data_IF_582145648256
#
_entry.id   IF_582145648256
#
_cell.length_a   1.000
_cell.length_b   1.000
_cell.length_c   1.000
_cell.angle_alpha   90.00
_cell.angle_beta   90.00
_cell.angle_gamma   90.00
#
_symmetry.space_group_name_H-M   'P 1'
#
loop_
_entity.id
_entity.type
_entity.pdbx_description
1 polymer ?
#
# COMPACT_ATOMS: atom_id res chain seq x y z
N UNK A 1 -69.23 41.49 11.12
CA UNK A 1 -68.36 40.11 10.56
C UNK A 1 -66.86 40.35 10.74
N UNK A 2 -66.11 39.76 11.27
CA UNK A 2 -64.67 40.13 11.50
C UNK A 2 -64.03 38.80 11.05
N UNK A 3 -63.33 38.99 10.11
CA UNK A 3 -62.39 38.07 9.04
C UNK A 3 -60.86 38.15 9.34
N UNK A 4 -60.85 36.77 9.65
CA UNK A 4 -59.71 36.19 10.39
C UNK A 4 -59.02 35.71 9.41
N UNK A 5 -57.72 36.58 8.68
CA UNK A 5 -56.31 36.42 7.67
C UNK A 5 -55.80 35.39 8.97
N UNK A 6 -55.86 33.83 8.57
CA UNK A 6 -54.82 33.24 8.80
C UNK A 6 -52.99 33.03 7.80
N UNK A 7 -52.35 33.49 8.68
CA UNK A 7 -51.01 33.70 7.95
C UNK A 7 -50.34 32.35 8.16
N UNK A 8 -49.65 31.88 7.10
CA UNK A 8 -49.55 30.00 7.08
C UNK A 8 -47.94 30.65 7.15
N UNK A 9 -47.08 30.37 7.77
CA UNK A 9 -45.44 30.67 7.61
C UNK A 9 -45.15 29.12 7.32
N UNK A 10 -44.63 28.54 5.82
CA UNK A 10 -44.00 27.86 5.48
C UNK A 10 -42.61 27.87 5.89
N UNK A 11 -42.25 27.09 6.54
CA UNK A 11 -40.86 26.71 7.49
C UNK A 11 -40.03 26.16 6.01
N UNK A 12 -39.08 26.63 5.48
CA UNK A 12 -37.85 25.95 4.35
C UNK A 12 -37.24 25.29 5.22
N UNK A 13 -37.10 24.29 5.33
CA UNK A 13 -35.94 23.13 5.75
C UNK A 13 -34.89 23.17 5.02
N UNK A 14 -33.76 23.91 5.17
CA UNK A 14 -32.74 23.44 4.27
C UNK A 14 -31.89 22.22 4.66
N UNK A 15 -32.11 21.90 3.85
CA UNK A 15 -31.55 19.89 3.76
C UNK A 15 -29.92 20.51 3.59
N UNK A 16 -29.00 20.84 5.02
CA UNK A 16 -27.58 20.67 4.01
C UNK A 16 -27.25 19.35 3.16
N UNK A 17 -26.88 19.61 2.33
CA UNK A 17 -26.09 18.50 1.37
C UNK A 17 -24.90 18.22 2.50
N UNK A 18 -24.73 16.84 3.06
CA UNK A 18 -23.69 16.57 4.33
C UNK A 18 -23.16 16.05 3.08
N UNK A 19 -21.57 16.74 2.77
CA UNK A 19 -20.89 16.87 1.88
C UNK A 19 -19.72 15.39 2.45
N UNK A 20 -19.53 14.38 1.95
CA UNK A 20 -19.10 13.40 2.48
C UNK A 20 -17.32 14.13 2.38
N UNK A 21 -16.80 13.93 3.50
CA UNK A 21 -15.49 14.25 3.65
C UNK A 21 -14.32 13.09 2.98
N UNK A 22 -13.52 13.84 2.15
CA UNK A 22 -12.76 12.91 1.40
C UNK A 22 -11.88 12.06 2.45
N UNK A 23 -11.49 10.81 2.57
CA UNK A 23 -10.27 10.47 3.39
C UNK A 23 -9.37 10.06 2.49
N UNK A 24 -8.34 10.45 2.94
CA UNK A 24 -6.91 10.05 1.69
C UNK A 24 -6.28 8.72 1.99
N UNK A 25 -6.58 7.76 1.31
CA UNK A 25 -6.13 6.25 1.37
C UNK A 25 -5.14 6.07 2.03
N UNK A 26 -4.29 6.86 2.33
CA UNK A 26 -2.48 6.87 3.03
C UNK A 26 -2.61 7.19 4.33
N UNK A 27 -4.11 7.44 4.98
CA UNK A 27 -4.30 7.99 6.16
C UNK A 27 -5.21 7.11 6.76
N UNK A 28 -5.62 6.66 6.25
CA UNK A 28 -6.30 4.74 6.72
C UNK A 28 -5.61 4.27 8.06
N UNK A 29 -6.25 4.28 8.90
CA UNK A 29 -5.50 4.05 10.87
C UNK A 29 -4.97 2.64 10.30
N UNK A 30 -4.19 2.53 11.15
CA UNK A 30 -3.09 1.33 11.47
C UNK A 30 -3.66 1.06 13.04
N UNK A 31 -3.66 -0.52 12.91
CA UNK A 31 -3.76 -1.36 14.76
C UNK A 31 -2.73 -0.66 15.39
N UNK A 32 -3.15 -0.86 16.70
CA UNK A 32 -1.87 -0.29 17.58
C UNK A 32 -0.93 -1.37 17.60
N UNK A 33 -1.17 -2.37 17.78
CA UNK A 33 -0.35 -3.32 17.69
C UNK A 33 0.40 -4.03 15.86
N UNK A 34 1.25 -3.64 15.80
CA UNK A 34 2.00 -3.41 14.25
C UNK A 34 2.60 -4.76 13.95
N UNK A 35 2.27 -6.06 14.52
CA UNK A 35 2.76 -7.38 14.35
C UNK A 35 1.82 -7.47 13.25
N UNK A 36 0.60 -7.26 12.65
CA UNK A 36 -0.46 -6.95 11.74
C UNK A 36 -0.86 -5.49 11.70
N UNK A 37 -0.93 -5.14 9.90
CA UNK A 37 -0.71 -4.19 9.79
C UNK A 37 -2.09 -4.26 8.12
N UNK A 38 -2.19 -3.08 8.01
CA UNK A 38 -2.93 -2.69 7.10
C UNK A 38 -2.06 -1.93 5.40
N UNK A 39 -2.83 -2.96 4.52
CA UNK A 39 -1.79 -2.09 3.32
C UNK A 39 -2.61 -1.85 2.15
N UNK A 40 -2.57 -0.61 1.56
CA UNK A 40 -3.90 -0.40 0.81
C UNK A 40 -2.81 -1.03 -0.93
N UNK A 41 -3.67 -1.82 -1.97
CA UNK A 41 -3.10 -2.61 -3.06
C UNK A 41 -2.85 -1.22 -4.09
N UNK A 42 -2.01 -0.75 -4.61
CA UNK A 42 -1.99 0.03 -5.84
C UNK A 42 -1.89 -1.09 -7.35
N UNK A 43 -0.93 -2.19 -7.53
CA UNK A 43 -0.82 -2.84 -8.40
C UNK A 43 -0.47 -4.03 -7.96
N UNK A 44 -1.67 -4.69 -9.01
CA UNK A 44 -2.14 -6.23 -8.75
C UNK A 44 -0.54 -6.83 -9.00
N UNK A 45 -0.80 -8.13 -8.18
CA UNK A 45 0.06 -9.48 -8.91
C UNK A 45 -0.38 -9.41 -10.38
N UNK A 46 1.09 -9.52 -11.38
CA UNK A 46 0.76 -10.17 -12.50
C UNK A 46 0.49 -9.06 -13.45
N UNK A 47 0.37 -7.57 -13.30
CA UNK A 47 0.10 -6.30 -13.49
C UNK A 47 1.65 -5.68 -14.51
N UNK A 48 1.22 -5.36 -15.66
CA UNK A 48 1.89 -4.98 -16.50
C UNK A 48 1.79 -3.36 -16.46
N UNK A 49 0.72 -2.79 -16.05
CA UNK A 49 0.27 -1.68 -15.73
C UNK A 49 1.08 -1.27 -14.07
N UNK A 50 1.78 -0.57 -14.03
CA UNK A 50 1.95 0.75 -12.84
C UNK A 50 0.18 1.54 -12.59
N UNK A 51 -0.23 1.34 -11.07
CA UNK A 51 -1.06 1.91 -11.09
C UNK A 51 -0.22 3.11 -9.66
N UNK A 52 -1.38 4.53 -9.82
CA UNK A 52 -0.92 5.42 -7.92
C UNK A 52 -2.22 5.47 -7.31
N UNK A 53 -2.26 5.86 -6.06
CA UNK A 53 -3.79 6.74 -5.55
C UNK A 53 -3.21 7.89 -5.59
N UNK A 54 -3.86 8.74 -6.17
CA UNK A 54 -3.96 10.10 -6.22
C UNK A 54 -4.11 10.30 -4.34
N UNK A 55 -3.45 10.77 -3.60
CA UNK A 55 -3.29 11.49 -2.41
C UNK A 55 -4.41 12.14 -2.21
N UNK A 56 -4.86 13.14 -2.93
CA UNK A 56 -4.92 14.30 -3.06
C UNK A 56 -7.00 14.20 -2.82
N UNK A 57 -7.25 12.66 -3.96
CA UNK A 57 -8.63 12.66 -4.16
C UNK A 57 -9.20 11.24 -4.15
N UNK A 58 -8.08 9.86 -4.06
CA UNK A 58 -8.32 8.72 -3.85
C UNK A 58 -8.59 8.22 -5.15
N UNK A 59 -8.17 8.83 -5.89
CA UNK A 59 -8.80 8.02 -7.44
C UNK A 59 -6.97 6.69 -7.52
N UNK A 60 -7.63 5.78 -8.26
CA UNK A 60 -6.61 5.06 -9.10
C UNK A 60 -6.76 5.50 -10.39
N UNK A 61 -5.71 5.82 -10.41
CA UNK A 61 -4.83 6.47 -12.00
C UNK A 61 -3.82 5.53 -12.31
N UNK A 62 -3.69 5.26 -13.65
CA UNK A 62 -2.55 4.75 -14.50
C UNK A 62 -1.51 5.65 -14.87
N UNK A 63 -0.35 5.21 -13.57
CA UNK A 63 0.71 6.04 -13.98
C UNK A 63 1.40 5.76 -15.30
N UNK A 64 1.80 4.51 -15.53
CA UNK A 64 2.54 4.29 -16.64
C UNK A 64 2.79 2.57 -17.17
N UNK A 65 2.89 2.04 -17.97
CA UNK A 65 2.80 0.65 -18.48
C UNK A 65 4.82 0.22 -18.07
N UNK A 66 5.00 -0.74 -17.63
CA UNK A 66 6.36 -1.60 -17.44
C UNK A 66 7.08 -1.17 -19.01
N UNK A 67 8.19 -0.37 -19.03
CA UNK A 67 8.80 -0.86 -20.56
C UNK A 67 9.79 -1.81 -20.72
N UNK A 68 10.09 -2.74 -19.77
CA UNK A 68 10.72 -3.98 -19.62
C UNK A 68 9.85 -4.57 -19.76
N UNK A 69 9.74 -5.87 -20.36
CA UNK A 69 8.74 -7.26 -20.45
C UNK A 69 8.73 -7.88 -19.25
N UNK A 70 8.47 -7.71 -18.26
CA UNK A 70 8.20 -8.04 -16.99
C UNK A 70 7.24 -7.91 -15.95
N UNK A 71 6.34 -8.09 -15.46
CA UNK A 71 5.30 -7.70 -14.46
C UNK A 71 5.65 -7.78 -13.33
N UNK A 72 4.76 -7.39 -12.45
CA UNK A 72 4.73 -7.24 -11.15
C UNK A 72 4.56 -8.94 -10.38
N UNK A 73 5.41 -9.12 -9.70
CA UNK A 73 5.69 -10.57 -8.46
C UNK A 73 4.51 -10.94 -7.81
N UNK A 74 4.10 -10.04 -6.92
CA UNK A 74 3.75 -9.98 -6.03
C UNK A 74 2.74 -8.35 -6.30
N UNK A 75 1.29 -8.61 -5.58
CA UNK A 75 0.61 -6.89 -5.20
C UNK A 75 1.84 -6.20 -4.44
N UNK A 76 1.73 -5.25 -5.16
CA UNK A 76 1.98 -3.89 -4.46
C UNK A 76 1.61 -2.92 -4.00
N UNK A 77 1.90 -2.50 -2.90
CA UNK A 77 0.99 -1.09 -2.63
C UNK A 77 1.48 -0.82 -1.10
N UNK A 78 1.17 0.30 -0.50
CA UNK A 78 1.90 1.08 0.26
C UNK A 78 0.90 0.88 2.09
N UNK A 79 2.13 0.88 3.13
CA UNK A 79 1.60 0.97 4.26
C UNK A 79 1.06 2.66 4.95
N UNK A 80 -0.55 2.43 5.01
CA UNK A 80 -0.73 3.81 5.31
C UNK A 80 -0.41 4.16 6.76
N UNK A 81 -0.71 5.70 6.62
CA UNK A 81 -0.19 6.09 7.77
C UNK A 81 1.37 5.44 8.70
N UNK A 82 1.93 5.31 7.61
CA UNK A 82 3.54 5.26 7.74
C UNK A 82 4.46 6.14 7.08
N UNK A 83 5.73 6.76 7.43
CA UNK A 83 6.53 7.12 7.08
C UNK A 83 8.10 6.95 6.49
N UNK A 84 8.43 6.65 5.39
CA UNK A 84 9.47 5.99 5.24
C UNK A 84 10.64 7.14 4.62
N UNK A 85 11.85 6.43 4.72
CA UNK A 85 12.76 7.34 4.44
C UNK A 85 12.86 8.58 3.62
N UNK A 86 12.13 8.18 2.87
CA UNK A 86 11.72 8.91 1.48
C UNK A 86 11.24 9.91 2.06
N UNK A 87 10.05 9.71 3.15
CA UNK A 87 8.83 10.97 3.16
C UNK A 87 7.59 10.49 2.85
N UNK A 88 7.44 9.13 1.70
CA UNK A 88 6.55 8.66 1.54
C UNK A 88 6.03 7.09 2.68
N UNK A 89 4.79 6.82 1.73
CA UNK A 89 4.48 5.75 3.12
C UNK A 89 5.53 4.50 2.79
N UNK A 90 6.14 3.67 3.11
CA UNK A 90 6.66 2.95 3.55
C UNK A 90 5.58 1.26 2.14
N UNK A 91 6.22 1.05 1.43
CA UNK A 91 5.85 0.14 0.18
C UNK A 91 5.70 -1.01 1.15
N UNK A 92 5.25 -2.13 0.54
CA UNK A 92 4.98 -3.52 0.65
C UNK A 92 4.69 -4.52 -0.45
N UNK A 93 5.33 -5.69 -0.55
CA UNK A 93 5.37 -6.78 -1.34
C UNK A 93 4.15 -7.69 -0.88
N UNK A 94 2.94 -7.97 -1.09
CA UNK A 94 1.83 -8.73 -0.47
C UNK A 94 1.68 -10.02 -1.51
N UNK A 95 2.13 -10.93 -1.00
CA UNK A 95 1.85 -12.56 -1.49
C UNK A 95 0.19 -13.05 -1.20
N UNK A 96 -0.20 -13.38 -2.38
CA UNK A 96 -1.92 -13.90 -2.12
C UNK A 96 -2.13 -14.81 -2.81
N UNK A 97 -2.98 -15.32 -3.33
CA UNK A 97 -3.16 -16.92 -3.98
C UNK A 97 -3.99 -15.76 -5.30
N UNK A 98 -4.60 -15.09 -5.13
CA UNK A 98 -5.20 -14.39 -6.19
C UNK A 98 -4.79 -12.88 -6.30
N UNK A 99 -4.57 -12.01 -7.93
CA UNK A 99 -4.47 -10.50 -7.21
C UNK A 99 -5.23 -9.73 -6.97
N UNK A 100 -5.30 -9.20 -6.00
CA UNK A 100 -6.20 -7.78 -5.26
C UNK A 100 -6.03 -6.50 -6.41
N UNK A 101 -7.74 -5.91 -6.60
CA UNK A 101 -7.61 -4.94 -7.26
C UNK A 101 -7.34 -3.87 -6.62
N UNK A 102 -6.71 -2.61 -7.33
CA UNK A 102 -6.48 -1.29 -6.68
C UNK A 102 -6.96 -0.66 -6.07
N UNK A 103 -6.63 -0.24 -5.14
CA UNK A 103 -7.77 0.75 -3.86
C UNK A 103 -7.93 -0.47 -2.99
N UNK A 104 -7.95 -1.70 -2.91
CA UNK A 104 -8.34 -2.85 -1.92
C UNK A 104 -7.52 -2.17 -0.75
N UNK A 105 -7.68 -2.29 0.57
CA UNK A 105 -6.92 -2.67 1.70
C UNK A 105 -7.34 -4.20 2.21
N UNK A 106 -5.43 -4.48 2.69
CA UNK A 106 -5.69 -5.96 3.01
C UNK A 106 -4.80 -5.86 4.33
N UNK A 107 -5.48 -6.51 5.15
CA UNK A 107 -4.98 -6.88 6.86
C UNK A 107 -3.68 -7.78 6.15
N UNK A 108 -2.27 -7.72 6.91
CA UNK A 108 -1.32 -8.23 6.47
C UNK A 108 0.10 -8.37 7.90
N UNK A 109 0.53 -9.62 7.88
CA UNK A 109 1.65 -9.55 8.68
C UNK A 109 3.34 -9.44 7.98
N UNK A 110 4.04 -9.21 8.06
CA UNK A 110 5.33 -8.98 7.49
C UNK A 110 6.64 -10.01 7.66
N UNK A 111 6.86 -10.81 6.54
CA UNK A 111 8.25 -12.05 6.81
C UNK A 111 8.99 -12.03 6.37
N UNK A 112 9.44 -10.51 6.31
CA UNK A 112 10.73 -10.15 5.53
C UNK A 112 10.67 -8.30 5.00
N UNK A 113 12.06 -8.26 4.42
CA UNK A 113 11.77 -7.01 4.28
C UNK A 113 13.28 -6.97 3.08
N UNK A 114 12.96 -6.76 1.38
CA UNK A 114 13.62 -6.51 0.73
C UNK A 114 14.48 -4.84 0.77
N UNK A 115 15.96 -4.82 0.38
CA UNK A 115 16.63 -3.88 0.73
C UNK A 115 17.15 -3.57 -0.37
N UNK A 116 16.94 -2.19 -0.78
CA UNK A 116 17.04 -1.68 -2.11
C UNK A 116 17.08 -0.28 -1.71
N UNK A 117 18.10 0.39 -2.97
CA UNK A 117 18.30 1.62 -3.41
C UNK A 117 17.78 2.36 -4.74
N UNK A 118 17.10 3.10 -4.34
CA UNK A 118 16.51 3.64 -5.63
C UNK A 118 16.83 5.13 -6.09
N UNK A 119 17.95 4.93 -6.50
CA UNK A 119 18.45 6.39 -7.57
C UNK A 119 19.58 7.21 -6.37
N UNK A 120 20.12 6.23 -5.19
CA UNK A 120 20.85 6.80 -4.27
C UNK A 120 19.96 7.01 -3.01
N UNK A 121 18.47 7.19 -2.68
CA UNK A 121 17.69 6.94 -1.73
C UNK A 121 17.33 5.54 -1.14
N UNK A 122 16.52 5.39 -0.36
CA UNK A 122 16.58 3.87 0.65
C UNK A 122 14.57 3.64 -0.03
N UNK A 123 14.50 2.54 -0.71
CA UNK A 123 13.28 2.49 -1.03
C UNK A 123 12.91 0.98 -0.71
N UNK A 124 13.34 0.66 0.31
CA UNK A 124 12.88 -0.55 1.35
C UNK A 124 11.45 -1.35 0.89
N UNK A 125 11.28 -2.47 0.69
CA UNK A 125 10.20 -2.99 0.62
C UNK A 125 9.67 -4.11 1.55
N UNK A 126 9.01 -3.84 2.45
CA UNK A 126 8.46 -5.14 3.32
C UNK A 126 7.63 -6.15 2.19
N UNK A 127 8.36 -7.13 2.96
CA UNK A 127 7.54 -8.78 1.78
C UNK A 127 6.46 -9.13 3.20
N UNK A 128 5.33 -9.24 2.83
CA UNK A 128 4.21 -9.63 3.40
C UNK A 128 3.38 -10.75 3.01
N UNK A 129 2.08 -11.12 3.95
CA UNK A 129 1.45 -12.29 3.72
C UNK A 129 0.10 -11.89 4.31
N UNK A 130 -0.82 -12.26 3.77
CA UNK A 130 -2.22 -12.35 4.78
C UNK A 130 -2.67 -12.42 6.17
N UNK A 131 -3.28 -11.65 7.08
CA UNK A 131 -3.41 -12.05 8.34
C UNK A 131 -4.01 -13.34 8.05
N UNK A 132 -3.96 -14.11 9.67
CA UNK A 132 -4.83 -15.79 9.47
C UNK A 132 -6.07 -15.50 9.25
N UNK A 133 -6.95 -14.42 9.59
CA UNK A 133 -8.13 -13.97 9.33
C UNK A 133 -8.53 -13.56 7.93
N UNK A 134 -7.52 -13.48 7.22
CA UNK A 134 -7.93 -13.09 6.10
C UNK A 134 -7.70 -14.46 5.19
N UNK A 135 -6.87 -15.02 5.69
CA UNK A 135 -6.36 -16.30 4.58
C UNK A 135 -5.18 -16.95 5.38
N UNK A 136 -5.96 -18.16 6.12
CA UNK A 136 -5.00 -18.78 6.91
C UNK A 136 -3.97 -19.94 6.07
N UNK A 137 -3.88 -19.82 4.72
CA UNK A 137 -3.09 -20.29 3.65
C UNK A 137 -2.03 -20.46 4.06
N UNK A 138 -1.47 -19.49 4.38
CA UNK A 138 -0.27 -18.50 4.90
C UNK A 138 0.36 -18.72 6.29
N UNK A 139 -0.31 -19.40 7.17
CA UNK A 139 0.10 -19.58 8.56
C UNK A 139 1.03 -20.10 8.46
N UNK A 140 1.30 -20.86 7.75
CA UNK A 140 2.72 -22.15 7.86
C UNK A 140 4.06 -20.68 7.33
N UNK A 141 3.79 -19.99 6.61
CA UNK A 141 4.78 -19.54 6.32
C UNK A 141 5.29 -18.13 6.88
N UNK A 142 6.48 -18.27 7.82
CA UNK A 142 6.70 -17.35 9.19
C UNK A 142 7.64 -16.10 8.94
N UNK A 143 8.32 -16.29 8.02
CA UNK A 143 9.39 -16.18 7.55
C UNK A 143 9.91 -16.15 6.22
N UNK A 144 10.41 -14.56 5.53
CA UNK A 144 11.05 -15.03 4.26
C UNK A 144 11.99 -15.80 3.81
N UNK A 145 12.36 -17.05 4.71
CA UNK A 145 12.84 -17.85 4.09
C UNK A 145 12.00 -19.51 4.40
N UNK A 146 10.59 -19.13 4.59
CA UNK A 146 9.90 -20.21 4.35
C UNK A 146 8.76 -19.91 2.85
N UNK A 147 9.18 -18.86 2.35
CA UNK A 147 8.91 -18.94 0.70
C UNK A 147 9.81 -19.86 -0.29
N UNK A 148 9.57 -20.19 -0.66
CA UNK A 148 9.82 -21.11 -1.96
C UNK A 148 10.97 -20.37 -2.36
N UNK A 149 12.17 -20.41 -2.73
CA UNK A 149 13.34 -19.66 -3.36
C UNK A 149 13.00 -18.96 -4.31
N UNK A 150 12.46 -19.51 -5.37
CA UNK A 150 12.14 -18.99 -6.76
C UNK A 150 11.03 -17.96 -6.49
N UNK A 151 10.31 -17.94 -5.44
CA UNK A 151 9.23 -16.59 -5.24
C UNK A 151 10.65 -15.19 -5.06
N UNK A 152 11.44 -15.75 -3.70
CA UNK A 152 12.18 -14.68 -3.83
C UNK A 152 13.09 -14.07 -5.08
N UNK A 153 13.84 -14.86 -5.80
CA UNK A 153 14.27 -14.63 -6.83
C UNK A 153 13.28 -13.64 -7.76
N UNK A 154 12.51 -14.46 -8.10
CA UNK A 154 11.11 -13.41 -8.86
C UNK A 154 10.85 -12.40 -8.93
N UNK A 155 10.85 -11.86 -7.39
CA UNK A 155 11.25 -10.26 -6.79
C UNK A 155 12.45 -9.73 -7.26
N UNK A 156 13.35 -10.29 -6.97
CA UNK A 156 14.63 -9.39 -6.87
C UNK A 156 14.84 -9.57 -8.27
N UNK A 157 14.61 -10.45 -9.20
CA UNK A 157 14.75 -10.11 -10.67
C UNK A 157 13.99 -9.22 -11.57
N UNK A 158 12.63 -9.19 -10.52
CA UNK A 158 12.04 -7.80 -11.10
C UNK A 158 12.43 -6.45 -11.01
N UNK A 159 12.76 -6.34 -9.65
CA UNK A 159 13.06 -5.14 -9.26
C UNK A 159 14.93 -4.70 -9.68
N UNK A 160 15.70 -5.90 -10.25
CA UNK A 160 16.80 -5.49 -10.61
C UNK A 160 16.46 -5.09 -12.53
N UNK A 161 15.53 -5.36 -12.81
CA UNK A 161 15.26 -4.88 -14.10
C UNK A 161 14.24 -4.19 -14.48
N UNK A 162 12.92 -3.68 -13.73
CA UNK A 162 11.94 -2.80 -13.83
C UNK A 162 12.35 -1.29 -14.55
N UNK A 163 13.45 -0.91 -13.87
CA UNK A 163 13.76 0.68 -14.76
C UNK A 163 14.81 0.67 -15.80
N UNK A 164 15.38 -0.49 -15.96
CA UNK A 164 16.16 -0.59 -16.98
C UNK A 164 15.63 0.43 -18.46
N UNK A 165 14.57 0.29 -18.75
CA UNK A 165 13.44 0.74 -19.75
C UNK A 165 12.88 1.95 -19.75
N UNK A 166 12.85 3.41 -19.97
CA UNK A 166 13.89 3.55 -21.32
C UNK A 166 14.94 3.91 -20.38
N UNK A 167 16.17 3.77 -21.24
CA UNK A 167 17.88 4.26 -20.73
C UNK A 167 17.60 5.67 -19.97
N UNK A 168 18.67 5.74 -19.00
CA UNK A 168 18.92 7.08 -18.32
C UNK A 168 17.84 6.94 -16.90
N UNK A 169 17.33 5.67 -16.92
CA UNK A 169 16.32 5.84 -15.37
C UNK A 169 17.23 6.13 -13.99
N UNK A 170 16.37 6.14 -12.62
CA UNK A 170 17.61 5.69 -11.91
C UNK A 170 17.64 4.56 -11.38
N UNK A 171 18.84 4.27 -11.20
CA UNK A 171 19.89 3.19 -11.01
C UNK A 171 18.88 2.46 -9.59
N UNK A 172 18.67 1.25 -9.66
CA UNK A 172 18.17 0.29 -8.51
C UNK A 172 19.27 -0.77 -8.09
N UNK A 173 19.77 -0.70 -6.68
CA UNK A 173 20.69 -1.65 -5.74
C UNK A 173 19.86 -2.36 -5.16
N UNK A 174 20.08 -3.72 -5.12
CA UNK A 174 19.31 -4.51 -4.12
C UNK A 174 20.13 -4.93 -3.28
N UNK A 175 20.32 -4.80 -1.86
CA UNK A 175 20.96 -5.50 -0.75
C UNK A 175 20.66 -6.67 -0.03
N UNK A 176 19.80 -7.50 -0.60
CA UNK A 176 19.24 -8.91 -0.27
C UNK A 176 18.01 -8.47 1.13
N UNK A 177 17.64 -9.89 1.37
CA UNK A 177 16.76 -10.04 1.88
C UNK A 177 17.52 -9.66 3.67
N UNK A 178 16.64 -8.79 4.81
CA UNK A 178 16.47 -9.42 6.01
C UNK A 178 15.03 -9.93 6.32
N UNK A 179 14.98 -10.26 7.58
CA UNK A 179 14.31 -11.58 8.40
C UNK A 179 13.24 -10.46 9.05
N UNK A 180 12.06 -11.25 9.58
CA UNK A 180 10.65 -10.62 10.11
C UNK A 180 11.00 -9.65 10.98
N UNK A 181 11.96 -10.23 11.92
CA UNK A 181 12.21 -9.17 13.17
C UNK A 181 12.78 -7.57 12.73
N UNK A 182 13.17 -7.15 11.60
CA UNK A 182 13.58 -6.08 11.30
C UNK A 182 12.33 -5.51 10.52
N UNK A 183 11.84 -6.60 9.31
CA UNK A 183 10.62 -5.76 9.02
C UNK A 183 9.49 -4.95 10.10
N UNK A 184 9.73 -6.17 10.98
CA UNK A 184 8.48 -5.40 11.97
C UNK A 184 9.01 -4.13 12.71
N UNK A 185 10.13 -3.64 12.96
CA UNK A 185 10.74 -3.01 13.37
C UNK A 185 10.36 -1.77 12.23
N UNK A 186 10.72 -2.23 11.44
CA UNK A 186 10.64 -1.23 10.43
C UNK A 186 9.50 -0.29 10.09
N UNK A 187 8.32 -1.59 9.89
CA UNK A 187 6.84 -0.89 9.98
C UNK A 187 6.51 -0.06 11.36
N UNK A 188 6.75 -0.43 12.66
CA UNK A 188 6.62 -0.15 13.59
C UNK A 188 6.97 1.25 13.92
N UNK A 189 8.24 1.41 13.64
CA UNK A 189 9.19 2.83 13.68
C UNK A 189 8.18 3.84 12.61
N UNK A 190 8.18 3.47 11.46
CA UNK A 190 7.39 4.37 9.90
C UNK A 190 5.88 4.56 10.44
N UNK A 191 5.12 3.65 11.23
CA UNK A 191 3.85 4.11 12.02
C UNK A 191 4.27 5.04 13.07
N UNK A 192 4.96 5.00 13.85
CA UNK A 192 5.29 6.01 14.47
C UNK A 192 5.81 7.19 14.60
N UNK A 193 6.58 7.25 13.48
CA UNK A 193 7.31 8.39 12.77
C UNK A 193 5.69 9.28 12.25
N UNK A 194 4.98 8.50 11.46
CA UNK A 194 3.96 9.10 10.85
C UNK A 194 3.11 9.69 12.05
N UNK A 195 3.03 9.31 13.59
CA UNK A 195 2.29 9.58 14.37
C UNK A 195 2.59 10.81 15.52
N UNK A 196 4.06 11.03 14.70
CA UNK A 196 4.24 12.13 15.24
C UNK A 196 5.00 13.40 15.02
N UNK A 197 4.28 13.22 13.78
CA UNK A 197 3.97 14.39 12.42
C UNK A 197 2.94 15.14 12.48
#
# INVERSE_FOLDING_TARGET
MKTTVLALAATLALSGAAHAEFVNPFAYPQPEDSSEFFTVVEIPAGSFTKYEIDADNGHVIVDRYQSMPVVYPTNYGSIPSSLGGDGDPLDALVFTREPIVPGAFIKVRAIGVLHMIDGGEEDDKIIAVPASDIDPTYDDIQSIDDLPEIERQRVEAFFRVYKQLPEGRKVVELNGFSGVNEAQQMVSDAIEAYRAN
#
